data_IF_356304856054
#
_entry.id   IF_356304856054
#
_cell.length_a   1.000
_cell.length_b   1.000
_cell.length_c   1.000
_cell.angle_alpha   90.00
_cell.angle_beta   90.00
_cell.angle_gamma   90.00
#
_symmetry.space_group_name_H-M   'P 1'
#
loop_
_entity.id
_entity.type
_entity.pdbx_description
1 polymer ?
#
# COMPACT_ATOMS: atom_id res chain seq x y z
N UNK A 1 3.13 18.41 16.23
CA UNK A 1 1.33 17.65 15.96
C UNK A 1 1.73 16.75 15.08
N UNK A 2 1.94 15.09 15.38
CA UNK A 2 1.81 14.27 14.60
C UNK A 2 -0.11 13.29 14.75
N UNK A 3 -0.81 13.92 14.52
CA UNK A 3 -2.25 13.41 14.47
C UNK A 3 -2.39 13.00 13.18
N UNK A 4 -2.06 11.62 12.64
CA UNK A 4 -2.49 11.03 11.38
C UNK A 4 -2.11 9.64 11.37
N UNK A 5 -1.80 9.04 12.98
CA UNK A 5 -1.00 7.50 12.31
C UNK A 5 -2.29 6.16 12.74
N UNK A 6 -3.80 6.57 13.00
CA UNK A 6 -4.83 5.50 12.88
C UNK A 6 -4.89 5.24 11.22
N UNK A 7 -4.07 5.60 10.15
CA UNK A 7 -5.10 5.46 8.90
C UNK A 7 -3.71 4.72 7.95
N UNK A 8 -2.64 5.32 8.36
CA UNK A 8 -1.34 4.65 7.47
C UNK A 8 -0.92 3.24 8.41
N UNK A 9 -0.97 2.71 9.61
CA UNK A 9 -0.68 1.69 10.04
C UNK A 9 -1.71 0.75 9.26
N UNK A 10 -3.19 0.93 9.81
CA UNK A 10 -3.61 0.29 9.05
C UNK A 10 -3.91 -0.54 8.09
N UNK A 11 -3.26 0.39 7.15
CA UNK A 11 -3.06 0.44 5.02
C UNK A 11 -2.25 -0.33 5.24
N UNK A 12 -1.07 -0.08 6.32
CA UNK A 12 0.48 -1.29 5.86
C UNK A 12 -0.13 -2.82 6.23
N UNK A 13 -0.61 -2.92 7.71
CA UNK A 13 -1.22 -4.13 7.67
C UNK A 13 -2.34 -4.74 6.84
N UNK A 14 -2.78 -3.90 6.09
CA UNK A 14 -3.62 -3.95 4.74
C UNK A 14 -2.76 -4.98 4.04
N UNK A 15 -1.65 -4.21 3.23
CA UNK A 15 -0.73 -4.44 2.77
C UNK A 15 -0.01 -5.61 2.69
N UNK A 16 0.14 -5.83 4.60
CA UNK A 16 1.07 -6.86 5.21
C UNK A 16 -0.20 -8.46 4.82
N UNK A 17 -1.02 -8.35 4.60
CA UNK A 17 -2.26 -9.18 5.10
C UNK A 17 -2.44 -9.34 3.42
N UNK A 18 -2.59 -8.37 2.50
CA UNK A 18 -2.76 -9.10 1.07
C UNK A 18 -1.76 -10.09 0.60
N UNK A 19 -2.34 -11.33 0.31
CA UNK A 19 -1.25 -12.34 -0.68
C UNK A 19 -1.99 -12.54 -1.61
N UNK A 20 -2.64 -11.73 -2.39
CA UNK A 20 -2.83 -12.19 -3.97
C UNK A 20 -3.53 -10.75 -4.55
N UNK A 21 -3.09 -10.59 -5.95
CA UNK A 21 -3.38 -9.69 -6.05
C UNK A 21 -4.95 -8.82 -6.43
N UNK A 22 -5.65 -9.86 -6.39
CA UNK A 22 -7.55 -9.47 -5.95
C UNK A 22 -7.40 -8.49 -4.58
N UNK A 23 -7.03 -9.11 -3.82
CA UNK A 23 -7.31 -8.21 -2.71
C UNK A 23 -6.23 -6.76 -2.41
N UNK A 24 -5.11 -6.77 -3.48
CA UNK A 24 -4.52 -5.30 -3.64
C UNK A 24 -5.31 -4.52 -4.67
N UNK A 25 -5.79 -4.77 -5.45
CA UNK A 25 -6.80 -4.51 -6.45
C UNK A 25 -7.83 -4.15 -5.27
N UNK A 26 -8.48 -4.84 -4.72
CA UNK A 26 -9.72 -4.30 -4.32
C UNK A 26 -9.57 -3.26 -3.30
N UNK A 27 -8.13 -3.38 -2.47
CA UNK A 27 -7.80 -1.66 -1.86
C UNK A 27 -7.24 -0.71 -2.78
N UNK A 28 -6.39 -1.37 -3.73
CA UNK A 28 -6.35 0.02 -4.89
C UNK A 28 -7.77 1.00 -5.42
N UNK A 29 -8.91 0.18 -5.59
CA UNK A 29 -10.12 0.57 -6.01
C UNK A 29 -10.60 1.32 -4.92
N UNK A 30 -10.52 0.74 -3.54
CA UNK A 30 -11.45 1.84 -2.51
C UNK A 30 -10.29 2.76 -2.30
N UNK A 31 -9.21 2.30 -2.33
CA UNK A 31 -8.51 3.85 -2.19
C UNK A 31 -8.64 5.03 -3.29
N UNK A 32 -8.68 4.36 -4.44
CA UNK A 32 -8.83 5.38 -5.91
C UNK A 32 -10.13 6.14 -5.57
N UNK A 33 -11.56 5.51 -4.58
CA UNK A 33 -12.77 6.39 -4.74
C UNK A 33 -12.53 7.36 -3.98
N UNK A 34 -11.11 7.37 -2.85
CA UNK A 34 -10.95 8.27 -1.92
C UNK A 34 -10.40 9.61 -2.33
N UNK A 35 -9.79 9.99 -3.56
CA UNK A 35 -9.54 10.39 -4.26
C UNK A 35 -7.78 10.48 -4.17
N UNK A 36 -7.36 9.61 -3.42
CA UNK A 36 -6.08 9.34 -2.96
C UNK A 36 -5.14 9.33 -4.66
N UNK A 37 -3.97 9.58 -3.34
CA UNK A 37 -2.64 9.16 -4.19
C UNK A 37 -2.49 7.74 -4.92
N UNK A 38 -2.50 7.14 -5.71
CA UNK A 38 -2.07 5.68 -6.24
C UNK A 38 -1.57 5.09 -5.32
N UNK A 39 -1.87 3.70 -4.85
CA UNK A 39 -1.41 2.75 -4.43
C UNK A 39 0.18 2.72 -4.39
N UNK A 40 0.47 2.82 -5.64
CA UNK A 40 1.57 2.36 -6.39
C UNK A 40 2.87 3.68 -5.36
N UNK A 41 2.53 4.99 -5.49
CA UNK A 41 2.92 5.71 -4.87
C UNK A 41 3.59 5.56 -3.57
N UNK A 42 1.93 4.99 -2.91
CA UNK A 42 2.03 5.07 -1.75
C UNK A 42 3.07 3.89 -1.07
N UNK A 43 2.91 2.86 -1.63
CA UNK A 43 4.13 1.50 -1.56
C UNK A 43 5.48 2.60 -1.76
N UNK A 44 5.73 2.96 -2.82
CA UNK A 44 7.00 3.90 -2.56
C UNK A 44 7.28 5.03 -1.90
N UNK A 45 6.22 5.75 -0.93
CA UNK A 45 6.70 6.72 0.12
C UNK A 45 6.74 5.88 1.41
N UNK A 46 6.15 4.36 1.25
CA UNK A 46 6.16 3.56 2.81
C UNK A 46 7.81 3.05 2.69
N UNK A 47 7.54 2.64 1.68
CA UNK A 47 9.28 2.14 1.64
C UNK A 47 10.59 2.96 1.61
N UNK A 48 10.39 3.92 1.28
CA UNK A 48 11.33 5.25 1.45
C UNK A 48 11.71 5.64 3.16
N UNK A 49 10.05 5.99 3.85
CA UNK A 49 9.74 5.87 4.91
C UNK A 49 10.25 4.89 6.03
N UNK A 50 10.82 3.80 5.18
CA UNK A 50 10.97 2.50 5.88
C UNK A 50 10.34 1.71 7.20
N UNK A 51 8.43 2.06 6.72
CA UNK A 51 7.64 1.63 6.95
C UNK A 51 7.50 -0.35 6.89
N UNK A 52 7.78 -0.41 5.49
CA UNK A 52 7.43 -1.89 5.15
C UNK A 52 9.28 -2.26 4.46
N UNK A 53 9.05 -3.83 4.51
CA UNK A 53 10.45 -4.06 4.31
C UNK A 53 10.25 -3.99 2.64
N UNK A 54 12.08 -4.18 2.20
CA UNK A 54 12.03 -4.21 0.87
C UNK A 54 11.51 -5.49 -0.32
N UNK A 55 11.23 -6.49 0.66
CA UNK A 55 10.60 -7.78 -0.08
C UNK A 55 9.04 -7.96 -0.58
N UNK A 56 8.35 -7.27 1.29
CA UNK A 56 7.23 -6.43 0.68
C UNK A 56 6.79 -5.72 -0.42
N UNK A 57 7.44 -4.63 -0.36
CA UNK A 57 7.17 -3.44 -1.62
C UNK A 57 7.39 -4.03 -2.71
N UNK A 58 8.84 -4.71 -3.61
CA UNK A 58 8.79 -5.61 -4.47
C UNK A 58 7.67 -6.41 -5.14
N UNK A 59 7.47 -6.97 -3.93
CA UNK A 59 6.18 -8.17 -4.12
C UNK A 59 4.91 -7.11 -4.71
N UNK A 60 4.62 -6.38 -3.92
CA UNK A 60 3.41 -5.72 -4.20
C UNK A 60 3.81 -4.35 -5.28
N UNK A 61 4.30 -4.05 -5.63
CA UNK A 61 4.89 -3.21 -6.78
C UNK A 61 5.09 -4.05 -8.11
N UNK A 62 5.39 -5.37 -7.78
CA UNK A 62 5.59 -6.24 -8.88
C UNK A 62 3.95 -6.87 -9.20
N UNK A 63 3.36 -7.22 -8.09
CA UNK A 63 1.62 -7.48 -8.53
C UNK A 63 0.81 -6.01 -9.23
N UNK A 64 1.47 -5.04 -8.89
CA UNK A 64 0.57 -3.72 -9.26
C UNK A 64 1.03 -3.66 -11.21
N UNK A 65 2.36 -4.06 -11.09
CA UNK A 65 2.92 -3.71 -12.18
C UNK A 65 2.87 -4.99 -13.79
N UNK A 66 2.44 -6.11 -13.49
CA UNK A 66 1.84 -6.69 -14.16
C UNK A 66 0.30 -7.09 -14.36
N UNK A 67 0.06 -6.02 -14.87
CA UNK A 67 -1.04 -6.11 -15.24
C UNK A 67 -1.60 -7.14 -16.62
#
# INVERSE_FOLDING_TARGET
MLIQQPKEDTLIDALRGCRNVSELRALEQRLANTDSIPLFDWICDLLVQRRISRGLAARLLGQLHNK
#
